data_IF_392796703385
#
_entry.id   IF_392796703385
#
_cell.length_a   1.000
_cell.length_b   1.000
_cell.length_c   1.000
_cell.angle_alpha   90.00
_cell.angle_beta   90.00
_cell.angle_gamma   90.00
#
_symmetry.space_group_name_H-M   'P 1'
#
loop_
_entity.id
_entity.type
_entity.pdbx_description
1 polymer ?
#
# COMPACT_ATOMS: atom_id res chain seq x y z
N UNK A 1 -2.27 -1.36 -25.85
CA UNK A 1 -2.82 -2.00 -24.46
C UNK A 1 -1.17 -2.73 -23.74
N UNK A 2 -1.19 -2.48 -22.68
CA UNK A 2 0.22 -3.64 -22.14
C UNK A 2 -0.71 -4.54 -21.34
N UNK A 3 0.07 -5.24 -20.67
CA UNK A 3 -0.37 -6.70 -19.75
C UNK A 3 0.64 -6.20 -18.06
N UNK A 4 0.20 -6.17 -17.43
CA UNK A 4 0.18 -6.44 -16.25
C UNK A 4 -0.10 -7.56 -15.21
N UNK A 5 0.41 -8.16 -14.34
CA UNK A 5 0.14 -9.29 -14.01
C UNK A 5 -0.65 -9.12 -12.46
N UNK A 6 -1.77 -9.98 -11.80
CA UNK A 6 -1.47 -10.31 -10.37
C UNK A 6 -2.16 -11.39 -9.74
N UNK A 7 -1.42 -11.33 -8.61
CA UNK A 7 -1.77 -12.68 -7.56
C UNK A 7 -1.70 -12.10 -6.34
N UNK A 8 -2.73 -12.89 -5.77
CA UNK A 8 -3.88 -12.63 -4.84
C UNK A 8 -3.00 -13.82 -3.74
N UNK A 9 -2.60 -13.54 -2.48
CA UNK A 9 -2.37 -14.06 -1.16
C UNK A 9 -3.49 -13.89 0.04
N UNK A 10 -4.12 -15.36 0.87
CA UNK A 10 -4.73 -15.29 1.69
C UNK A 10 -4.22 -15.49 3.23
N UNK A 11 -3.96 -14.91 4.12
CA UNK A 11 -3.54 -14.90 5.31
C UNK A 11 -4.79 -15.07 6.59
N UNK A 12 -4.11 -16.03 7.83
CA UNK A 12 -5.22 -15.37 8.92
C UNK A 12 -4.55 -14.24 9.54
N UNK A 13 -5.06 -13.38 10.17
CA UNK A 13 -4.88 -12.37 10.80
C UNK A 13 -3.94 -12.64 12.19
N UNK A 14 -4.82 -14.27 12.96
CA UNK A 14 -4.10 -14.54 13.95
C UNK A 14 -3.35 -15.45 14.56
N UNK A 15 -2.92 -15.83 12.80
CA UNK A 15 -1.63 -17.16 13.07
C UNK A 15 -0.32 -16.77 11.99
N UNK A 16 -0.90 -16.04 10.87
CA UNK A 16 0.01 -15.67 9.65
C UNK A 16 0.10 -17.33 9.07
N UNK A 17 -0.92 -18.24 8.93
CA UNK A 17 -0.95 -19.39 7.94
C UNK A 17 -2.24 -19.18 6.94
N UNK A 18 -1.88 -19.69 5.75
CA UNK A 18 -2.44 -19.42 4.60
C UNK A 18 -3.98 -19.95 4.58
N UNK A 19 -4.72 -19.24 3.76
CA UNK A 19 -6.42 -19.41 4.04
C UNK A 19 -6.21 -20.66 2.57
N UNK A 20 -6.29 -21.66 2.61
CA UNK A 20 -7.10 -22.82 1.48
C UNK A 20 -8.16 -22.71 1.01
N UNK A 21 -8.08 -22.22 -0.53
CA UNK A 21 -9.69 -22.71 -1.10
C UNK A 21 -10.57 -21.26 -0.69
N UNK A 22 -10.31 -20.27 -0.65
CA UNK A 22 -10.63 -18.64 -0.78
C UNK A 22 -10.72 -18.48 -1.66
N UNK A 23 -12.02 -18.27 -2.15
CA UNK A 23 -12.41 -17.64 -3.55
C UNK A 23 -12.07 -16.52 -3.54
N UNK A 24 -11.51 -16.34 -4.96
CA UNK A 24 -10.92 -14.85 -5.14
C UNK A 24 -11.79 -14.42 -6.93
N UNK A 25 -12.40 -13.20 -6.97
CA UNK A 25 -13.03 -12.70 -7.89
C UNK A 25 -12.61 -11.42 -8.17
N UNK A 26 -11.83 -11.32 -9.45
CA UNK A 26 -10.98 -10.03 -9.76
C UNK A 26 -12.18 -9.34 -10.82
N UNK A 27 -12.75 -8.09 -10.77
CA UNK A 27 -13.23 -7.41 -11.87
C UNK A 27 -13.20 -5.56 -12.19
N UNK A 28 -13.77 -5.15 -13.26
CA UNK A 28 -13.41 -4.10 -13.39
C UNK A 28 -14.60 -3.76 -14.17
N UNK A 29 -15.03 -2.29 -13.58
CA UNK A 29 -16.08 -1.55 -13.64
C UNK A 29 -17.56 -2.78 -13.66
N UNK A 30 -17.59 -3.32 -12.63
CA UNK A 30 -18.83 -4.56 -12.31
C UNK A 30 -18.81 -5.69 -13.02
N UNK A 31 -17.69 -5.70 -14.21
CA UNK A 31 -17.61 -7.22 -14.93
C UNK A 31 -16.64 -7.95 -14.26
N UNK A 32 -16.90 -9.28 -14.27
CA UNK A 32 -16.23 -10.53 -13.73
C UNK A 32 -15.60 -10.87 -14.63
N UNK A 33 -13.85 -10.67 -14.46
CA UNK A 33 -12.48 -11.29 -15.68
C UNK A 33 -12.55 -12.35 -15.14
N UNK A 34 -12.05 -12.69 -13.65
CA UNK A 34 -11.65 -13.67 -13.22
C UNK A 34 -12.39 -14.37 -11.85
N UNK A 35 -12.16 -15.76 -11.56
CA UNK A 35 -12.50 -16.68 -10.49
C UNK A 35 -12.01 -17.33 -9.69
N UNK A 36 -11.00 -17.04 -9.28
CA UNK A 36 -9.99 -17.99 -8.50
C UNK A 36 -9.82 -18.95 -7.44
N UNK A 37 -9.05 -19.75 -6.92
CA UNK A 37 -9.07 -20.48 -5.60
C UNK A 37 -7.88 -20.26 -5.20
N UNK A 38 -7.17 -20.13 -3.84
CA UNK A 38 -6.22 -20.28 -3.28
C UNK A 38 -5.80 -21.75 -3.46
N UNK A 39 -4.39 -21.82 -3.32
CA UNK A 39 -3.88 -23.45 -3.64
C UNK A 39 -3.44 -23.08 -1.45
N UNK A 40 -2.92 -24.37 -1.52
CA UNK A 40 -2.03 -25.15 -0.24
C UNK A 40 -0.80 -23.95 0.57
N UNK A 41 -0.37 -22.66 -0.06
CA UNK A 41 0.07 -22.06 -0.02
C UNK A 41 -0.50 -20.85 0.21
N UNK A 42 -1.88 -20.97 0.19
CA UNK A 42 -2.82 -19.61 0.42
C UNK A 42 -2.75 -18.60 -0.59
N UNK A 43 -1.91 -19.29 -1.61
CA UNK A 43 -1.84 -18.07 -2.99
C UNK A 43 -3.25 -18.33 -4.51
N UNK A 44 -3.24 -17.67 -5.19
CA UNK A 44 -4.08 -18.01 -6.26
C UNK A 44 -2.95 -18.29 -7.73
N UNK A 45 -3.31 -18.22 -8.77
CA UNK A 45 -2.43 -18.25 -9.81
C UNK A 45 -2.46 -16.51 -10.20
N UNK A 46 -1.09 -16.55 -10.97
CA UNK A 46 -0.88 -15.17 -11.35
C UNK A 46 -2.09 -15.44 -12.50
N UNK A 47 -2.45 -13.91 -12.41
CA UNK A 47 -3.69 -13.50 -14.07
C UNK A 47 -3.11 -12.54 -14.41
N UNK A 48 -3.53 -12.76 -16.53
CA UNK A 48 -2.96 -11.24 -16.85
C UNK A 48 -4.14 -10.45 -16.89
N UNK A 49 -3.37 -9.48 -16.82
CA UNK A 49 -4.80 -7.97 -17.15
C UNK A 49 -4.18 -6.81 -18.09
N UNK A 50 -5.18 -5.78 -18.18
CA UNK A 50 -4.73 -5.25 -19.12
C UNK A 50 -3.90 -3.82 -18.55
N UNK A 51 -3.15 -3.27 -18.89
CA UNK A 51 -2.61 -2.25 -18.21
C UNK A 51 -2.04 -1.05 -19.41
N UNK A 52 -2.41 0.11 -19.18
CA UNK A 52 -1.81 1.08 -19.85
C UNK A 52 -0.28 0.77 -20.29
N UNK A 53 -0.41 1.57 -21.75
CA UNK A 53 1.59 0.99 -21.78
C UNK A 53 2.53 1.54 -20.67
N UNK A 54 3.81 0.86 -20.54
CA UNK A 54 4.88 1.62 -19.57
C UNK A 54 5.20 2.91 -20.15
N UNK A 55 5.29 3.32 -21.05
CA UNK A 55 5.93 4.75 -21.73
C UNK A 55 4.76 5.94 -20.77
N UNK A 56 3.64 5.79 -20.29
CA UNK A 56 2.51 6.47 -19.57
C UNK A 56 3.06 6.60 -18.01
N UNK A 57 4.04 5.76 -17.92
CA UNK A 57 4.64 5.86 -16.64
C UNK A 57 6.19 6.32 -16.51
N UNK A 58 6.80 6.25 -17.74
CA UNK A 58 8.27 7.28 -18.11
C UNK A 58 8.28 8.40 -18.41
N UNK A 59 7.30 8.70 -19.28
CA UNK A 59 7.10 10.18 -19.86
C UNK A 59 6.67 11.17 -19.23
N UNK A 60 6.83 12.69 -19.30
CA UNK A 60 6.10 13.71 -18.91
C UNK A 60 4.75 13.52 -19.39
N UNK A 61 3.36 14.32 -19.03
CA UNK A 61 2.29 14.59 -19.29
C UNK A 61 1.67 13.54 -20.22
N UNK A 62 2.01 11.84 -19.68
CA UNK A 62 0.91 11.35 -20.26
C UNK A 62 -0.35 10.97 -19.17
N UNK A 63 -1.15 10.03 -19.71
CA UNK A 63 -2.61 9.60 -18.97
C UNK A 63 -2.30 8.33 -18.23
N UNK A 64 -2.96 8.63 -17.07
CA UNK A 64 -2.86 7.30 -16.12
C UNK A 64 -2.08 6.18 -16.63
N UNK A 65 -0.99 5.71 -16.12
CA UNK A 65 0.06 4.17 -15.80
C UNK A 65 -0.45 3.67 -14.98
N UNK A 66 -1.35 2.91 -14.98
CA UNK A 66 -2.11 2.19 -14.27
C UNK A 66 -3.63 1.62 -14.59
N UNK A 67 -4.08 0.46 -14.86
CA UNK A 67 -5.14 0.06 -14.43
C UNK A 67 -5.77 -0.87 -13.41
N UNK A 68 -7.32 -0.04 -13.09
CA UNK A 68 -7.98 -0.39 -11.39
C UNK A 68 -8.41 -1.29 -11.88
N UNK A 69 -8.52 -2.50 -10.70
CA UNK A 69 -9.45 -3.31 -10.61
C UNK A 69 -9.80 -3.26 -9.13
N UNK A 70 -10.66 -4.06 -9.13
CA UNK A 70 -11.47 -4.42 -7.88
C UNK A 70 -11.45 -6.10 -7.43
N UNK A 71 -11.37 -6.53 -6.57
CA UNK A 71 -10.72 -7.62 -6.04
C UNK A 71 -12.03 -7.83 -4.80
N UNK A 72 -12.97 -9.27 -4.44
CA UNK A 72 -13.39 -9.77 -3.81
C UNK A 72 -12.95 -10.83 -3.20
N UNK A 73 -12.83 -11.21 -1.87
CA UNK A 73 -12.34 -12.41 -1.68
C UNK A 73 -13.57 -13.21 -0.27
N UNK A 74 -13.91 -14.37 -0.84
CA UNK A 74 -14.84 -15.33 0.29
C UNK A 74 -14.46 -16.52 0.95
N UNK A 75 -14.42 -16.57 1.92
CA UNK A 75 -13.76 -18.08 2.27
C UNK A 75 -14.48 -18.41 3.72
N UNK A 76 -14.73 -19.60 3.61
CA UNK A 76 -15.62 -20.23 4.87
C UNK A 76 -15.32 -19.72 6.36
N UNK A 77 -16.12 -19.29 7.04
CA UNK A 77 -15.84 -18.72 8.64
C UNK A 77 -14.76 -17.51 8.73
N UNK A 78 -15.17 -16.86 7.45
CA UNK A 78 -13.94 -15.14 7.27
C UNK A 78 -15.05 -14.41 7.17
N UNK A 79 -14.87 -13.14 6.98
CA UNK A 79 -15.36 -12.32 6.96
C UNK A 79 -15.29 -11.78 5.00
N UNK A 80 -15.90 -11.72 4.40
CA UNK A 80 -15.52 -11.07 2.94
C UNK A 80 -14.82 -9.69 3.09
N UNK A 81 -13.76 -10.01 2.27
CA UNK A 81 -12.97 -8.49 2.02
C UNK A 81 -13.14 -8.20 0.46
N UNK A 82 -13.12 -6.75 0.61
CA UNK A 82 -13.49 -6.57 -1.21
C UNK A 82 -12.37 -5.16 -0.81
N UNK A 83 -12.04 -5.30 -1.87
CA UNK A 83 -10.54 -4.01 -2.46
C UNK A 83 -10.83 -3.59 -3.65
N UNK A 84 -11.15 -2.08 -3.01
CA UNK A 84 -11.17 -1.02 -4.46
C UNK A 84 -10.12 -0.91 -4.58
N UNK A 85 -9.69 -0.71 -5.89
CA UNK A 85 -8.99 0.31 -6.65
C UNK A 85 -7.71 -0.53 -7.10
N UNK A 86 -7.68 -1.55 -6.43
CA UNK A 86 -6.29 -2.49 -7.08
C UNK A 86 -5.57 -1.95 -8.28
N UNK A 87 -4.05 -1.55 -8.18
CA UNK A 87 -3.82 -0.52 -9.62
C UNK A 87 -2.35 -1.76 -10.15
N UNK A 88 -3.12 -1.69 -11.16
CA UNK A 88 -2.07 -2.74 -12.31
C UNK A 88 -1.27 -2.27 -12.97
N UNK A 89 0.38 -2.31 -13.03
CA UNK A 89 1.01 -1.50 -14.01
C UNK A 89 1.63 -2.58 -15.41
N UNK A 90 2.28 -2.00 -16.32
CA UNK A 90 2.76 -2.95 -17.22
C UNK A 90 3.87 -3.78 -16.96
N UNK A 91 3.73 -4.80 -17.27
CA UNK A 91 5.10 -5.60 -17.22
C UNK A 91 5.83 -5.84 -15.62
N UNK A 92 4.89 -5.58 -14.44
CA UNK A 92 4.96 -5.61 -13.10
C UNK A 92 3.93 -6.85 -12.67
N UNK A 93 3.94 -7.53 -11.69
CA UNK A 93 3.36 -8.42 -11.12
C UNK A 93 3.00 -8.16 -9.57
N UNK A 94 1.36 -7.25 -9.52
CA UNK A 94 1.19 -7.16 -8.03
C UNK A 94 0.74 -8.15 -7.51
N UNK A 95 1.76 -8.31 -5.76
CA UNK A 95 0.90 -9.29 -5.34
C UNK A 95 -0.17 -8.38 -4.18
N UNK A 96 -1.27 -9.00 -3.97
CA UNK A 96 -2.00 -8.54 -3.08
C UNK A 96 -2.72 -9.27 -1.75
N UNK A 97 -1.33 -8.94 -0.86
CA UNK A 97 -1.61 -9.99 0.09
C UNK A 97 -3.23 -9.22 1.12
N UNK A 98 -3.76 -10.87 1.64
CA UNK A 98 -4.95 -10.08 1.98
C UNK A 98 -5.16 -10.76 3.50
N UNK A 99 -5.68 -9.80 4.28
CA UNK A 99 -5.51 -10.72 5.78
C UNK A 99 -7.10 -11.26 5.85
N UNK A 100 -7.33 -12.35 6.62
CA UNK A 100 -8.65 -12.61 6.23
C UNK A 100 -9.00 -12.34 8.06
N UNK A 101 -10.38 -11.92 8.30
CA UNK A 101 -10.34 -12.01 9.42
C UNK A 101 -11.89 -13.10 10.07
N UNK A 102 -11.74 -13.71 10.89
CA UNK A 102 -12.89 -14.60 11.68
C UNK A 102 -14.03 -13.90 11.69
N UNK A 103 -15.50 -14.71 11.48
CA UNK A 103 -16.20 -14.20 11.98
C UNK A 103 -17.13 -13.54 10.81
N UNK A 104 -18.60 -13.17 10.94
CA UNK A 104 -19.28 -12.84 9.65
C UNK A 104 -19.46 -11.32 9.10
N UNK A 105 -19.67 -10.85 8.01
CA UNK A 105 -19.66 -9.62 7.21
C UNK A 105 -18.61 -9.18 6.83
N UNK A 106 -18.57 -8.15 6.42
CA UNK A 106 -17.40 -7.59 5.22
C UNK A 106 -16.76 -6.70 5.53
N UNK A 107 -14.85 -6.64 5.13
CA UNK A 107 -14.54 -5.67 5.22
C UNK A 107 -13.83 -5.15 3.73
N UNK A 108 -14.24 -3.63 3.72
CA UNK A 108 -14.29 -2.67 2.81
C UNK A 108 -12.62 -2.19 2.54
N UNK A 109 -11.62 -2.37 1.96
CA UNK A 109 -10.77 -1.37 1.61
C UNK A 109 -10.33 -0.49 0.40
N UNK A 110 -11.16 0.82 0.52
CA UNK A 110 -10.53 1.73 -0.90
C UNK A 110 -9.43 1.98 -0.79
N UNK A 111 -8.81 1.32 -1.92
CA UNK A 111 -7.34 1.72 -2.53
C UNK A 111 -7.48 3.82 -3.64
N UNK A 112 -6.92 4.41 -2.87
CA UNK A 112 -7.30 5.89 -3.75
C UNK A 112 -5.86 5.94 -4.55
N UNK A 113 -6.18 6.13 -5.27
CA UNK A 113 -5.37 6.90 -6.57
C UNK A 113 -4.27 7.48 -5.96
N UNK A 114 -2.95 7.42 -6.40
CA UNK A 114 -1.57 7.82 -6.25
C UNK A 114 -1.37 9.28 -5.66
N UNK A 115 -0.63 9.87 -4.88
CA UNK A 115 -0.53 11.41 -5.20
C UNK A 115 -0.36 11.89 -6.13
N UNK A 116 0.10 11.53 -7.21
CA UNK A 116 0.65 12.08 -8.72
C UNK A 116 -0.56 11.98 -9.20
N UNK A 117 -1.96 11.26 -8.95
CA UNK A 117 -3.32 11.67 -9.70
C UNK A 117 -4.30 11.70 -9.10
N UNK A 118 -4.00 11.79 -7.79
CA UNK A 118 -5.65 11.81 -6.63
C UNK A 118 -5.43 13.29 -6.15
N UNK A 119 -6.67 13.84 -6.04
CA UNK A 119 -6.42 15.14 -5.65
C UNK A 119 -6.55 14.82 -3.83
N UNK A 120 -5.63 15.70 -3.72
CA UNK A 120 -5.06 15.37 -2.15
C UNK A 120 -4.83 17.20 -1.72
N UNK A 121 -5.22 17.13 -0.72
CA UNK A 121 -4.78 18.69 -0.17
C UNK A 121 -3.51 18.88 -0.14
N UNK A 122 -3.25 20.67 -0.59
CA UNK A 122 -1.65 20.74 -0.44
C UNK A 122 -1.12 20.43 1.01
N UNK A 123 -0.05 20.08 1.07
CA UNK A 123 1.17 19.72 2.10
C UNK A 123 0.71 21.12 2.69
N UNK A 124 0.44 21.55 4.49
CA UNK A 124 0.32 22.58 4.71
C UNK A 124 2.34 23.06 4.52
N UNK A 125 2.51 24.15 4.55
CA UNK A 125 3.96 24.73 4.05
C UNK A 125 4.38 24.25 5.71
N UNK A 126 5.58 24.01 5.76
CA UNK A 126 5.86 23.56 7.76
C UNK A 126 7.22 24.87 7.22
N UNK A 127 7.65 25.62 8.10
CA UNK A 127 8.96 26.27 8.12
C UNK A 127 10.21 25.22 8.16
N UNK A 128 11.00 26.39 6.92
CA UNK A 128 12.09 25.38 6.67
C UNK A 128 13.27 25.38 7.78
N UNK A 129 13.10 25.91 9.12
CA UNK A 129 13.37 25.60 10.22
C UNK A 129 12.73 25.77 11.13
N UNK A 130 12.46 24.75 11.83
CA UNK A 130 11.57 24.72 13.14
C UNK A 130 12.68 24.81 14.22
N UNK A 131 11.90 25.15 15.13
CA UNK A 131 13.38 25.37 16.34
C UNK A 131 12.89 24.14 16.43
N UNK A 132 13.88 23.22 17.39
CA UNK A 132 14.32 21.85 17.78
C UNK A 132 13.56 22.63 19.18
N UNK A 133 12.35 21.61 19.61
CA UNK A 133 11.99 21.41 21.09
C UNK A 133 12.98 21.30 21.79
N UNK A 134 12.80 22.19 23.15
CA UNK A 134 13.49 22.01 24.34
C UNK A 134 13.79 20.76 25.24
N UNK A 135 14.61 19.80 24.94
CA UNK A 135 15.43 18.79 25.19
C UNK A 135 14.31 18.36 26.32
N UNK A 136 12.67 17.50 26.44
CA UNK A 136 12.45 17.08 27.49
C UNK A 136 12.72 15.67 27.74
N UNK A 137 13.57 15.81 28.62
CA UNK A 137 14.78 14.62 29.05
C UNK A 137 14.05 13.40 29.04
N UNK A 138 13.54 12.72 27.77
CA UNK A 138 13.22 11.77 27.11
C UNK A 138 13.94 11.47 25.76
N UNK A 139 15.58 11.43 26.00
CA UNK A 139 16.05 10.58 24.85
C UNK A 139 16.04 10.76 23.20
N UNK A 140 16.63 11.94 22.81
CA UNK A 140 17.31 12.18 21.54
C UNK A 140 17.94 10.58 21.65
N UNK A 141 17.94 9.40 21.05
CA UNK A 141 18.26 7.93 20.61
C UNK A 141 19.54 8.26 21.04
N UNK A 142 20.39 7.85 21.80
CA UNK A 142 22.29 8.03 21.84
C UNK A 142 23.06 6.92 20.48
N UNK A 143 22.01 6.33 19.98
CA UNK A 143 22.31 5.82 18.11
C UNK A 143 21.07 6.02 17.56
N UNK A 144 21.53 6.20 16.24
CA UNK A 144 20.68 5.29 15.16
C UNK A 144 20.21 3.93 15.36
N UNK A 145 18.65 3.97 15.42
CA UNK A 145 17.68 2.69 15.81
C UNK A 145 16.78 3.18 14.99
N UNK A 146 16.38 2.07 13.88
CA UNK A 146 14.92 1.78 13.03
C UNK A 146 14.17 1.47 13.88
N UNK A 147 12.93 2.40 13.73
CA UNK A 147 11.59 1.96 15.01
C UNK A 147 10.95 0.28 14.85
N UNK A 148 10.51 0.18 15.36
CA UNK A 148 9.65 -1.47 14.98
C UNK A 148 8.68 -1.06 14.58
N UNK A 149 7.86 0.13 14.75
CA UNK A 149 6.79 0.77 14.60
C UNK A 149 6.81 2.12 14.26
N UNK A 150 5.72 2.69 13.41
CA UNK A 150 5.66 3.91 13.23
C UNK A 150 4.20 4.06 13.86
N UNK A 151 3.88 5.33 14.71
CA UNK A 151 2.48 5.32 15.02
C UNK A 151 1.92 6.48 13.94
N UNK A 152 0.81 5.95 13.27
CA UNK A 152 0.16 7.23 12.16
C UNK A 152 -1.34 7.25 12.63
N UNK A 153 -1.69 8.21 12.59
CA UNK A 153 -2.91 8.89 12.86
C UNK A 153 -3.92 8.85 12.01
N UNK A 154 -5.14 8.54 11.86
CA UNK A 154 -5.99 8.91 10.74
C UNK A 154 -6.64 9.85 10.77
N UNK A 155 -6.51 11.31 10.23
CA UNK A 155 -6.82 12.75 10.71
C UNK A 155 -5.43 13.39 10.69
N UNK A 156 -6.33 15.00 10.46
CA UNK A 156 -5.55 16.30 10.69
C UNK A 156 -4.76 16.12 12.03
N UNK A 157 -3.10 16.31 11.93
CA UNK A 157 -2.59 16.32 13.54
C UNK A 157 -3.03 17.00 14.67
N UNK A 158 -4.31 18.19 14.48
CA UNK A 158 -4.85 18.83 15.50
C UNK A 158 -6.21 18.19 16.29
N UNK A 159 -6.52 16.89 14.88
CA UNK A 159 -8.00 16.54 14.88
C UNK A 159 -8.25 15.86 15.76
N UNK A 160 -9.34 14.66 16.12
CA UNK A 160 -9.55 13.35 16.42
C UNK A 160 -9.12 12.20 15.52
N UNK A 161 -8.81 10.88 15.80
CA UNK A 161 -8.33 10.40 14.78
C UNK A 161 -8.19 8.64 15.01
N UNK A 162 -8.06 8.00 14.67
CA UNK A 162 -7.84 6.54 14.98
C UNK A 162 -6.17 6.20 14.83
N UNK A 163 -5.26 5.63 16.11
CA UNK A 163 -3.65 5.82 15.98
C UNK A 163 -3.74 4.31 15.45
N UNK A 164 -3.19 4.03 14.68
CA UNK A 164 -2.25 2.70 14.07
C UNK A 164 -0.69 2.54 14.51
N UNK A 165 -0.46 1.56 14.72
CA UNK A 165 0.79 0.82 15.11
C UNK A 165 1.64 0.09 13.76
N UNK A 166 2.04 1.09 12.69
CA UNK A 166 2.23 0.28 11.76
C UNK A 166 3.74 -0.27 11.65
N UNK A 167 4.12 -1.44 11.18
CA UNK A 167 5.32 -1.82 11.45
C UNK A 167 6.41 -1.12 10.74
N UNK A 168 7.28 0.08 10.90
CA UNK A 168 8.49 0.32 9.97
C UNK A 168 8.67 0.30 8.37
N UNK A 169 8.86 -1.00 7.60
CA UNK A 169 8.75 -1.58 6.72
C UNK A 169 7.40 -1.63 5.80
N UNK A 170 6.84 -1.97 6.40
CA UNK A 170 5.11 -2.22 5.83
C UNK A 170 4.87 -0.22 5.79
N UNK A 171 5.22 0.61 6.81
CA UNK A 171 4.71 2.38 6.68
C UNK A 171 5.62 2.76 5.31
N UNK A 172 6.62 2.45 4.84
CA UNK A 172 8.33 2.99 4.28
C UNK A 172 7.34 2.37 2.45
N UNK A 173 7.06 0.91 2.72
CA UNK A 173 6.40 0.29 1.53
C UNK A 173 5.25 0.93 0.74
N UNK A 174 4.40 1.47 2.18
CA UNK A 174 2.63 1.89 1.79
C UNK A 174 3.07 3.18 1.35
N UNK A 175 3.78 4.06 1.92
CA UNK A 175 4.28 5.54 1.48
C UNK A 175 4.85 5.31 0.37
N UNK A 176 6.49 4.68 -0.36
CA UNK A 176 6.75 4.61 -1.29
C UNK A 176 5.38 4.07 -2.59
N UNK A 177 4.66 3.26 -2.28
CA UNK A 177 3.84 2.48 -3.29
C UNK A 177 2.70 3.82 -3.51
N UNK A 178 1.82 4.67 -2.85
CA UNK A 178 1.63 5.67 -2.94
C UNK A 178 2.37 6.67 -3.76
N UNK A 179 3.48 6.92 -3.73
CA UNK A 179 4.54 8.10 -4.38
C UNK A 179 4.89 7.64 -5.85
N UNK A 180 5.47 6.67 -5.94
CA UNK A 180 6.20 6.05 -6.90
C UNK A 180 5.52 5.14 -7.88
N UNK A 181 5.90 4.97 -8.87
CA UNK A 181 5.24 3.50 -10.01
C UNK A 181 6.74 2.75 -10.08
N UNK A 182 6.33 1.27 -10.00
CA UNK A 182 6.56 0.13 -9.98
C UNK A 182 7.63 0.13 -10.78
N UNK A 183 7.40 1.10 -12.05
CA UNK A 183 7.68 0.34 -13.58
C UNK A 183 8.96 1.40 -13.94
N UNK A 184 9.31 2.25 -12.44
CA UNK A 184 10.88 2.94 -12.50
C UNK A 184 11.23 2.11 -12.48
N UNK A 185 12.89 3.20 -13.35
CA UNK A 185 14.14 1.96 -12.83
C UNK A 185 14.39 1.86 -11.49
N UNK A 186 15.23 0.25 -11.51
CA UNK A 186 15.73 0.14 -9.67
C UNK A 186 16.66 1.12 -9.06
N UNK A 187 16.99 1.91 -9.79
CA UNK A 187 18.06 3.54 -9.22
C UNK A 187 17.16 4.30 -8.88
N UNK A 188 16.25 4.80 -9.72
CA UNK A 188 14.76 5.93 -9.18
C UNK A 188 14.37 5.21 -7.98
N UNK A 189 13.60 3.99 -8.28
CA UNK A 189 12.83 3.66 -6.75
C UNK A 189 13.45 3.61 -5.69
N UNK A 190 15.52 3.11 -5.85
CA UNK A 190 15.89 3.45 -4.47
C UNK A 190 16.37 4.40 -3.84
N UNK A 191 16.39 5.46 -4.82
CA UNK A 191 16.53 6.99 -4.43
C UNK A 191 15.61 7.55 -4.10
N UNK A 192 14.16 7.22 -4.19
CA UNK A 192 13.25 7.76 -3.79
C UNK A 192 12.83 7.37 -2.55
N UNK A 193 12.80 5.89 -2.26
CA UNK A 193 12.70 5.35 -1.07
C UNK A 193 13.89 5.14 0.03
N UNK A 194 15.37 5.77 -0.34
CA UNK A 194 16.10 6.21 0.89
C UNK A 194 15.55 8.00 0.97
N UNK A 195 14.93 9.00 0.32
CA UNK A 195 15.06 9.78 0.46
C UNK A 195 13.86 9.57 1.63
N UNK A 196 12.23 8.69 1.31
CA UNK A 196 11.21 8.52 1.96
C UNK A 196 11.82 8.08 3.47
N UNK A 197 12.87 7.04 3.84
CA UNK A 197 13.69 6.85 4.49
C UNK A 197 13.76 7.95 5.72
N UNK A 198 15.11 8.83 4.71
CA UNK A 198 15.49 9.90 5.49
C UNK A 198 14.69 10.80 5.77
N UNK A 199 13.38 11.10 5.41
CA UNK A 199 12.57 12.06 6.21
C UNK A 199 12.28 11.40 7.10
N UNK A 200 11.27 10.11 6.93
CA UNK A 200 10.38 9.81 8.14
C UNK A 200 11.88 9.41 9.64
N UNK A 201 12.68 8.91 9.08
CA UNK A 201 13.82 9.16 10.40
C UNK A 201 14.54 10.05 11.02
N UNK A 202 14.21 11.07 10.15
CA UNK A 202 14.63 12.78 10.62
C UNK A 202 13.69 12.91 11.81
N UNK A 203 12.14 13.04 11.48
CA UNK A 203 10.65 12.95 12.04
C UNK A 203 10.92 12.93 13.38
N UNK A 204 11.37 11.09 13.01
CA UNK A 204 11.29 10.17 15.06
C UNK A 204 12.46 10.77 15.54
N UNK A 205 13.85 11.07 15.20
CA UNK A 205 15.25 11.16 16.03
C UNK A 205 14.68 13.30 16.33
N UNK A 206 14.09 13.90 15.71
CA UNK A 206 14.12 15.10 15.88
C UNK A 206 12.42 15.74 16.71
N UNK A 207 11.54 14.11 16.99
CA UNK A 207 10.69 14.75 17.87
C UNK A 207 9.42 15.39 17.15
N UNK A 208 9.52 15.52 15.80
CA UNK A 208 8.90 16.27 14.75
C UNK A 208 8.00 15.90 13.76
#
# INVERSE_FOLDING_TARGET
MATGYLQVELYNQGQASPVIGGKVVISKNGEILYELFTNDSGQTETVSLEAPPIEYSINENEPQPYGTYDITVTADGYKDVIINGVQIFADRTALQKVIMTTGEGQVVINVPPPVLWGDYPEKEPEDEVKEIPEETGFVVLDRIVIPEYIVVKDGVPSGGGQVYYVPYKDYIKNVASSEIYSTWSDAAIRANILAIQSFVLNRVFTEW
#
